data_IF_669402787449
#
_entry.id   IF_669402787449
#
_cell.length_a   1.000
_cell.length_b   1.000
_cell.length_c   1.000
_cell.angle_alpha   90.00
_cell.angle_beta   90.00
_cell.angle_gamma   90.00
#
_symmetry.space_group_name_H-M   'P 1'
#
loop_
_entity.id
_entity.type
_entity.pdbx_description
1 polymer ?
#
# COMPACT_ATOMS: atom_id res chain seq x y z
N UNK A 1 -21.70 -6.05 -1.38
CA UNK A 1 -22.53 -4.62 -2.06
C UNK A 1 -21.63 -2.97 -2.58
N UNK A 2 -20.61 -3.30 -2.08
CA UNK A 2 -18.76 -2.59 -2.62
C UNK A 2 -18.60 -3.19 -3.74
N UNK A 3 -18.70 -4.04 -3.97
CA UNK A 3 -17.90 -4.81 -5.67
C UNK A 3 -18.47 -3.76 -6.73
N UNK A 4 -19.64 -3.57 -6.96
CA UNK A 4 -20.82 -3.35 -8.23
C UNK A 4 -20.22 -2.01 -9.19
N UNK A 5 -19.63 -1.38 -8.52
CA UNK A 5 -19.27 -0.09 -9.13
C UNK A 5 -18.36 0.37 -9.96
N UNK A 6 -17.13 -0.20 -9.93
CA UNK A 6 -15.91 -0.81 -10.73
C UNK A 6 -16.25 -1.50 -11.61
N UNK A 7 -17.16 -1.24 -12.55
CA UNK A 7 -16.83 -2.35 -14.02
C UNK A 7 -16.44 -1.56 -15.30
N UNK A 8 -14.56 -1.65 -15.19
CA UNK A 8 -14.29 -1.10 -16.37
C UNK A 8 -13.98 -2.54 -17.19
N UNK A 9 -14.05 -2.34 -18.57
CA UNK A 9 -14.16 -3.69 -19.26
C UNK A 9 -12.42 -3.28 -19.41
N UNK A 10 -11.94 -4.81 -19.58
CA UNK A 10 -10.60 -5.35 -19.51
C UNK A 10 -9.79 -4.39 -20.70
N UNK A 11 -10.32 -3.69 -21.60
CA UNK A 11 -10.19 -2.97 -22.59
C UNK A 11 -9.95 -1.35 -21.76
N UNK A 12 -10.33 -0.84 -21.41
CA UNK A 12 -10.80 0.58 -20.55
C UNK A 12 -9.40 0.29 -19.34
N UNK A 13 -9.04 -0.79 -18.71
CA UNK A 13 -8.60 -0.73 -17.74
C UNK A 13 -7.29 -0.81 -18.38
N UNK A 14 -6.71 -1.45 -19.33
CA UNK A 14 -5.59 -1.83 -20.00
C UNK A 14 -5.09 0.16 -20.59
N UNK A 15 -6.01 0.57 -21.08
CA UNK A 15 -6.20 1.43 -21.73
C UNK A 15 -5.58 2.70 -20.44
N UNK A 16 -6.38 2.75 -19.23
CA UNK A 16 -6.32 3.74 -18.53
C UNK A 16 -4.55 2.98 -17.64
N UNK A 17 -4.43 1.81 -17.88
CA UNK A 17 -2.84 1.80 -17.05
C UNK A 17 -1.67 1.91 -17.86
N UNK A 18 -2.00 1.90 -19.10
CA UNK A 18 -0.48 2.40 -19.97
C UNK A 18 -0.62 3.55 -20.43
N UNK A 19 -1.95 4.60 -20.01
CA UNK A 19 -1.71 5.73 -20.18
C UNK A 19 -0.86 6.61 -18.87
N UNK A 20 -1.35 5.88 -17.72
CA UNK A 20 -0.77 6.50 -16.50
C UNK A 20 0.94 5.73 -16.63
N UNK A 21 1.01 4.55 -16.91
CA UNK A 21 2.11 4.47 -16.78
C UNK A 21 2.89 5.35 -17.69
N UNK A 22 2.74 5.86 -19.04
CA UNK A 22 3.71 6.50 -19.99
C UNK A 22 3.59 7.63 -19.81
N UNK A 23 2.88 8.32 -18.88
CA UNK A 23 2.69 9.25 -18.44
C UNK A 23 3.66 9.68 -16.84
N UNK A 24 3.50 8.69 -15.65
CA UNK A 24 4.73 8.85 -15.45
C UNK A 24 6.11 8.48 -15.07
N UNK A 25 6.27 7.98 -16.40
CA UNK A 25 7.92 7.19 -16.65
C UNK A 25 8.44 8.99 -17.44
N UNK A 26 7.61 9.56 -18.36
CA UNK A 26 7.60 10.63 -18.85
C UNK A 26 7.83 11.99 -18.20
N UNK A 27 7.19 11.69 -16.66
CA UNK A 27 7.38 13.46 -16.24
C UNK A 27 8.18 12.91 -14.72
N UNK A 28 7.65 11.80 -13.88
CA UNK A 28 8.03 11.98 -12.82
C UNK A 28 8.79 11.13 -12.00
N UNK A 29 8.74 9.90 -12.87
CA UNK A 29 10.06 8.81 -12.52
C UNK A 29 11.45 9.09 -12.17
N UNK A 30 12.30 10.51 -12.63
CA UNK A 30 13.63 10.77 -12.38
C UNK A 30 13.55 11.88 -11.09
N UNK A 31 12.08 11.86 -10.37
CA UNK A 31 12.34 12.90 -9.22
C UNK A 31 11.46 11.37 -7.71
N UNK A 32 11.45 10.07 -8.39
CA UNK A 32 10.71 9.36 -7.95
C UNK A 32 11.46 9.15 -6.21
N UNK A 33 12.90 8.65 -6.79
CA UNK A 33 13.73 8.84 -5.70
C UNK A 33 13.58 9.46 -3.71
N UNK A 34 13.47 10.99 -4.94
CA UNK A 34 13.54 11.96 -3.45
C UNK A 34 12.04 12.34 -2.71
N UNK A 35 10.94 11.81 -3.96
CA UNK A 35 9.48 12.41 -3.41
C UNK A 35 8.74 11.10 -2.87
N UNK A 36 8.97 9.50 -2.96
CA UNK A 36 8.03 9.01 -3.00
C UNK A 36 7.66 8.84 -1.47
N UNK A 37 8.46 9.26 -0.53
CA UNK A 37 7.70 9.18 0.62
C UNK A 37 7.20 10.21 1.19
N UNK A 38 6.87 11.06 0.01
CA UNK A 38 5.93 12.73 0.48
C UNK A 38 4.05 12.28 -0.14
N UNK A 39 4.04 11.84 0.74
CA UNK A 39 2.05 11.96 0.66
C UNK A 39 1.45 13.56 0.34
N UNK A 40 1.19 13.82 -0.58
CA UNK A 40 0.94 15.55 -1.03
C UNK A 40 -0.61 15.65 -1.02
N UNK A 41 -1.21 14.32 -0.65
CA UNK A 41 -2.99 14.56 -0.47
C UNK A 41 -3.02 13.84 -1.37
N UNK A 42 -4.46 12.90 -1.08
CA UNK A 42 -5.43 12.61 -2.02
C UNK A 42 -5.55 12.81 -3.88
N UNK A 43 -5.22 13.74 -3.91
CA UNK A 43 -5.39 14.97 -5.51
C UNK A 43 -3.61 15.11 -6.02
N UNK A 44 -2.42 14.86 -5.24
CA UNK A 44 -1.44 15.40 -5.49
C UNK A 44 -0.43 14.51 -5.93
N UNK A 45 -0.76 12.88 -5.83
CA UNK A 45 -0.14 11.64 -5.77
C UNK A 45 0.96 11.69 -7.00
N UNK A 46 1.75 13.09 -7.79
CA UNK A 46 1.92 12.79 -9.53
C UNK A 46 3.52 12.13 -8.89
N UNK A 47 4.14 12.40 -7.94
CA UNK A 47 5.10 11.66 -7.39
C UNK A 47 5.52 10.08 -7.13
N UNK A 48 4.05 9.54 -7.09
CA UNK A 48 3.93 7.99 -7.49
C UNK A 48 3.19 7.31 -8.21
N UNK A 49 3.89 6.37 -8.95
CA UNK A 49 3.41 6.08 -10.01
C UNK A 49 1.53 5.59 -10.18
N UNK A 50 1.24 5.24 -9.21
CA UNK A 50 -0.06 5.00 -8.85
C UNK A 50 -0.79 3.63 -9.61
N UNK A 51 0.17 2.67 -10.39
CA UNK A 51 0.17 1.91 -10.65
C UNK A 51 -0.31 0.50 -10.03
N UNK A 52 -0.42 0.28 -9.04
CA UNK A 52 -0.62 -0.74 -7.95
C UNK A 52 -1.56 -1.67 -8.10
N UNK A 53 -2.85 -1.38 -8.43
CA UNK A 53 -3.98 -1.40 -8.63
C UNK A 53 -3.80 -2.33 -10.03
N UNK A 54 -3.13 -2.31 -11.22
CA UNK A 54 -3.42 -2.77 -12.24
C UNK A 54 -1.87 -3.52 -12.14
N UNK A 55 -0.98 -3.64 -11.17
CA UNK A 55 -0.42 -4.73 -11.05
C UNK A 55 -0.98 -5.41 -10.61
N UNK A 56 -1.56 -5.47 -9.34
CA UNK A 56 -1.54 -6.27 -8.31
C UNK A 56 -3.34 -7.46 -9.71
N UNK A 57 -3.79 -6.63 -9.81
CA UNK A 57 -5.06 -7.55 -11.00
C UNK A 57 -4.41 -7.84 -12.27
N UNK A 58 -2.99 -7.85 -12.49
CA UNK A 58 -2.27 -8.61 -13.66
C UNK A 58 -2.89 -7.97 -15.23
N UNK A 59 -2.90 -6.39 -15.18
CA UNK A 59 -3.22 -5.24 -15.93
C UNK A 59 -2.23 -5.19 -17.05
N UNK A 60 -1.77 -5.13 -15.74
CA UNK A 60 0.49 -4.60 -16.28
C UNK A 60 1.11 -6.12 -15.63
N UNK A 61 2.31 -6.25 -16.48
CA UNK A 61 3.10 -7.17 -15.80
C UNK A 61 4.38 -6.38 -15.42
N UNK A 62 4.86 -6.60 -14.06
CA UNK A 62 6.34 -6.08 -13.17
C UNK A 62 7.36 -5.72 -14.39
N UNK A 63 7.47 -7.01 -15.33
CA UNK A 63 8.67 -6.94 -16.35
C UNK A 63 8.20 -5.89 -17.23
N UNK A 64 6.82 -5.90 -17.95
CA UNK A 64 6.29 -4.97 -18.68
C UNK A 64 6.70 -3.40 -18.40
N UNK A 65 6.87 -3.13 -17.17
CA UNK A 65 7.19 -1.44 -16.65
C UNK A 65 8.36 -1.45 -16.60
N UNK A 66 9.21 -2.30 -15.98
CA UNK A 66 10.75 -2.39 -16.57
C UNK A 66 11.14 -2.23 -17.35
N UNK A 67 10.73 -2.89 -18.48
CA UNK A 67 11.19 -2.78 -19.89
C UNK A 67 11.17 -1.51 -20.01
N UNK A 68 9.46 -1.31 -20.48
CA UNK A 68 9.35 0.23 -20.80
C UNK A 68 10.38 1.95 -20.03
N UNK A 69 10.24 1.07 -18.65
CA UNK A 69 11.29 1.95 -17.99
C UNK A 69 12.73 2.00 -18.46
N UNK A 70 13.50 1.41 -18.56
CA UNK A 70 14.58 0.94 -19.30
C UNK A 70 14.75 1.35 -20.52
N UNK A 71 13.77 1.14 -21.30
CA UNK A 71 14.09 2.15 -22.17
C UNK A 71 14.27 3.11 -22.61
N UNK A 72 13.90 3.78 -21.83
CA UNK A 72 13.81 5.64 -21.88
C UNK A 72 14.55 5.64 -20.84
N UNK A 73 14.89 5.29 -19.42
CA UNK A 73 16.25 6.16 -18.98
C UNK A 73 16.97 4.93 -18.56
N UNK A 74 18.58 5.58 -18.25
CA UNK A 74 19.52 5.03 -17.63
C UNK A 74 18.99 4.00 -16.14
N UNK A 75 19.46 2.93 -16.12
CA UNK A 75 19.21 2.33 -14.74
C UNK A 75 19.40 3.16 -13.47
N UNK A 76 20.59 3.57 -13.33
CA UNK A 76 20.95 4.63 -12.06
C UNK A 76 19.96 6.03 -11.95
N UNK A 77 19.26 5.97 -12.99
CA UNK A 77 18.55 7.35 -12.69
C UNK A 77 17.45 6.74 -11.96
N UNK A 78 16.95 5.82 -12.37
CA UNK A 78 15.37 4.93 -11.97
C UNK A 78 15.59 3.46 -10.64
N UNK A 79 16.87 3.53 -10.37
CA UNK A 79 17.15 2.24 -9.97
C UNK A 79 16.26 2.01 -8.60
N UNK A 80 15.96 2.86 -7.43
CA UNK A 80 15.07 3.31 -6.64
C UNK A 80 13.64 2.57 -7.60
N UNK A 81 13.05 2.84 -8.20
CA UNK A 81 11.87 2.71 -8.89
C UNK A 81 11.53 1.63 -8.99
N UNK A 82 12.42 1.11 -9.58
CA UNK A 82 12.73 -0.59 -9.97
C UNK A 82 13.23 -1.59 -9.21
N UNK A 83 13.80 -1.59 -7.77
CA UNK A 83 13.71 -2.08 -6.31
C UNK A 83 12.06 -1.86 -5.67
N UNK A 84 11.46 -0.78 -5.94
CA UNK A 84 10.17 -1.59 -5.15
C UNK A 84 9.35 -2.23 -6.17
N UNK A 85 9.61 -2.32 -7.37
CA UNK A 85 8.81 -3.30 -8.24
C UNK A 85 9.75 -4.65 -7.89
N UNK A 86 10.90 -4.72 -7.58
CA UNK A 86 11.06 -6.15 -7.57
C UNK A 86 10.76 -6.98 -6.29
N UNK A 87 10.70 -5.65 -5.34
CA UNK A 87 10.13 -6.04 -3.77
C UNK A 87 8.88 -6.54 -3.71
N UNK A 88 7.74 -5.98 -4.67
CA UNK A 88 6.66 -6.73 -4.54
C UNK A 88 6.98 -7.90 -5.50
N UNK A 89 7.88 -8.44 -6.07
CA UNK A 89 8.16 -9.92 -6.78
C UNK A 89 8.76 -10.83 -5.92
N UNK A 90 9.31 -10.01 -4.88
CA UNK A 90 9.63 -10.83 -3.54
C UNK A 90 8.88 -11.60 -2.51
N UNK A 91 8.57 -10.40 -2.51
CA UNK A 91 7.14 -10.85 -1.33
C UNK A 91 6.63 -11.68 -2.17
N UNK A 92 5.91 -12.05 -3.30
CA UNK A 92 5.50 -12.81 -4.06
C UNK A 92 5.77 -14.19 -3.68
N UNK A 93 7.04 -14.02 -4.10
CA UNK A 93 7.69 -15.57 -4.15
C UNK A 93 8.05 -16.06 -2.68
N UNK A 94 8.11 -15.53 -2.14
CA UNK A 94 8.82 -15.70 -0.71
C UNK A 94 7.24 -16.36 0.12
N UNK A 95 6.22 -15.85 0.02
CA UNK A 95 5.14 -16.28 1.28
C UNK A 95 4.26 -17.09 -0.09
N UNK A 96 4.27 -18.58 0.90
CA UNK A 96 3.38 -19.51 0.16
C UNK A 96 2.01 -19.49 0.70
N UNK A 97 1.05 -19.57 -0.17
CA UNK A 97 -0.32 -18.78 -0.32
C UNK A 97 -0.97 -19.87 0.98
N UNK A 98 -0.70 -21.15 1.69
CA UNK A 98 -0.90 -21.22 3.15
C UNK A 98 -0.86 -21.10 4.23
N UNK A 99 0.48 -20.56 4.34
CA UNK A 99 1.38 -19.70 5.01
C UNK A 99 0.54 -18.71 5.44
N UNK A 100 -0.06 -17.69 4.27
CA UNK A 100 -0.89 -16.26 4.21
C UNK A 100 -2.27 -16.49 5.07
N UNK A 101 -3.11 -17.98 5.10
CA UNK A 101 -4.35 -18.23 5.58
C UNK A 101 -3.82 -18.13 6.74
N UNK A 102 -3.08 -18.78 7.23
CA UNK A 102 -2.78 -19.20 8.90
C UNK A 102 -2.59 -17.89 9.69
N UNK A 103 -1.55 -16.66 9.01
CA UNK A 103 -1.46 -15.50 9.69
C UNK A 103 -2.54 -14.70 10.09
N UNK A 104 -3.77 -14.55 8.70
CA UNK A 104 -4.90 -14.01 8.54
C UNK A 104 -6.12 -13.98 9.66
N UNK A 105 -6.03 -15.48 9.54
CA UNK A 105 -7.24 -16.33 10.68
C UNK A 105 -7.06 -16.14 12.03
N UNK A 106 -5.72 -16.32 12.89
CA UNK A 106 -4.98 -16.50 13.71
C UNK A 106 -6.11 -16.13 14.94
N UNK A 107 -6.65 -16.44 16.07
CA UNK A 107 -7.22 -16.25 17.05
C UNK A 107 -6.32 -14.99 18.10
N UNK A 108 -6.77 -13.75 18.08
CA UNK A 108 -6.16 -12.75 19.44
C UNK A 108 -7.41 -12.63 19.88
N UNK A 109 -7.01 -12.64 21.11
CA UNK A 109 -7.82 -11.10 22.24
C UNK A 109 -7.77 -9.96 21.49
N UNK A 110 -9.10 -9.50 21.80
CA UNK A 110 -9.63 -8.47 20.39
C UNK A 110 -10.12 -6.97 21.82
N UNK A 111 -10.04 -6.14 21.49
CA UNK A 111 -10.96 -5.11 22.00
C UNK A 111 -12.15 -4.69 21.04
N UNK A 112 -13.34 -5.36 21.52
CA UNK A 112 -14.13 -5.33 20.29
C UNK A 112 -14.89 -3.76 20.14
N UNK A 113 -14.70 -2.90 20.94
CA UNK A 113 -15.28 -1.66 21.35
C UNK A 113 -14.24 -0.84 20.34
N UNK A 114 -12.60 -0.83 20.79
CA UNK A 114 -11.72 -0.56 20.22
C UNK A 114 -11.41 -0.74 18.24
N UNK A 115 -11.70 -1.93 17.95
CA UNK A 115 -11.86 -2.00 16.84
C UNK A 115 -13.28 -1.66 16.08
N UNK A 116 -14.20 -1.60 16.40
CA UNK A 116 -15.23 -0.96 15.82
C UNK A 116 -14.71 0.59 15.56
N UNK A 117 -14.42 1.32 16.59
CA UNK A 117 -13.96 2.56 16.68
C UNK A 117 -12.82 2.47 15.38
N UNK A 118 -11.54 2.22 15.32
CA UNK A 118 -11.06 1.80 14.15
C UNK A 118 -10.99 1.34 12.75
N UNK A 119 -11.95 0.51 12.64
CA UNK A 119 -12.92 0.35 11.31
C UNK A 119 -13.50 1.62 11.19
N UNK A 120 -14.40 2.01 12.28
CA UNK A 120 -15.02 3.26 11.46
C UNK A 120 -14.37 4.80 11.54
N UNK A 121 -13.26 5.21 11.67
CA UNK A 121 -12.64 5.88 11.77
C UNK A 121 -13.10 6.78 12.63
N UNK A 122 -13.49 6.29 13.51
CA UNK A 122 -13.78 6.84 15.29
C UNK A 122 -13.04 6.91 16.13
N UNK A 123 -11.97 7.16 16.55
CA UNK A 123 -10.83 6.61 17.61
C UNK A 123 -10.29 7.84 18.35
N UNK A 124 -10.91 8.97 17.30
CA UNK A 124 -10.16 10.51 17.92
C UNK A 124 -8.44 10.89 17.37
N UNK A 125 -7.73 9.81 17.03
CA UNK A 125 -7.05 10.23 16.13
C UNK A 125 -7.06 10.77 15.10
N UNK A 126 -7.42 12.22 14.40
CA UNK A 126 -7.43 12.51 13.47
C UNK A 126 -6.98 12.31 12.68
N UNK A 127 -5.73 11.86 12.27
CA UNK A 127 -5.21 11.68 11.12
C UNK A 127 -5.25 9.82 10.76
N UNK A 128 -5.75 8.91 11.64
CA UNK A 128 -5.68 7.48 11.58
C UNK A 128 -7.71 7.88 10.81
N UNK A 129 -7.95 8.71 11.50
CA UNK A 129 -9.68 8.62 11.13
C UNK A 129 -9.99 9.36 9.55
N UNK A 130 -9.03 10.21 9.11
CA UNK A 130 -8.94 10.69 7.81
C UNK A 130 -8.41 9.70 7.17
N UNK A 131 -7.37 8.27 7.24
CA UNK A 131 -7.12 7.64 6.57
C UNK A 131 -7.96 6.45 6.51
N UNK A 132 -8.69 6.74 7.41
CA UNK A 132 -10.06 5.38 7.31
C UNK A 132 -10.74 6.17 5.92
N UNK A 133 -11.42 7.02 6.37
CA UNK A 133 -11.96 7.95 5.46
C UNK A 133 -11.97 7.84 4.33
N UNK A 134 -10.43 8.17 3.76
CA UNK A 134 -9.89 7.51 2.16
C UNK A 134 -9.97 6.64 1.92
N UNK A 135 -9.47 5.30 2.60
CA UNK A 135 -9.93 4.05 2.38
C UNK A 135 -10.84 3.68 2.07
N UNK A 136 -11.88 4.03 2.68
CA UNK A 136 -13.15 3.94 2.66
C UNK A 136 -13.54 4.49 1.21
N UNK A 137 -13.80 6.05 0.86
CA UNK A 137 -13.71 6.65 -0.61
C UNK A 137 -13.38 5.99 -1.53
N UNK A 138 -11.63 5.80 -1.77
CA UNK A 138 -10.87 5.63 -2.74
C UNK A 138 -10.65 4.35 -2.88
N UNK A 139 -10.62 3.60 -2.23
CA UNK A 139 -10.03 2.37 -1.87
C UNK A 139 -8.51 1.91 -1.99
N UNK A 140 -7.42 3.06 -1.99
CA UNK A 140 -6.45 3.55 -1.86
C UNK A 140 -5.57 4.16 -0.49
N UNK A 141 -4.81 4.10 -0.58
CA UNK A 141 -3.98 4.80 0.50
C UNK A 141 -2.31 5.01 -0.15
N UNK A 142 -1.60 6.34 0.55
CA UNK A 142 -0.11 5.77 0.30
C UNK A 142 0.58 4.92 0.65
N UNK A 143 1.29 4.67 0.12
CA UNK A 143 2.16 3.77 0.74
C UNK A 143 3.02 3.82 2.46
N UNK A 144 3.77 5.29 2.24
CA UNK A 144 4.27 5.61 3.58
C UNK A 144 2.88 5.88 4.49
N UNK A 145 1.82 6.34 4.03
CA UNK A 145 0.94 6.32 4.74
C UNK A 145 0.32 5.24 5.57
N UNK A 146 0.43 4.17 4.50
CA UNK A 146 0.20 2.96 5.03
C UNK A 146 0.61 1.88 6.36
N UNK A 147 2.14 2.70 6.26
CA UNK A 147 3.41 2.43 7.35
C UNK A 147 2.81 3.10 8.81
N UNK A 148 2.17 4.10 8.68
CA UNK A 148 1.91 5.16 10.05
C UNK A 148 0.37 4.46 10.08
N UNK A 149 -0.10 3.95 9.26
CA UNK A 149 -1.84 3.47 9.95
C UNK A 149 -1.22 2.12 10.61
N UNK A 150 -0.33 1.52 9.97
CA UNK A 150 -0.30 -0.37 10.76
C UNK A 150 0.06 -0.23 11.98
N UNK A 151 1.45 1.46 11.92
CA UNK A 151 2.18 1.19 13.43
C UNK A 151 0.84 1.89 14.46
N UNK A 152 -0.01 2.73 13.73
CA UNK A 152 -0.68 3.08 15.10
C UNK A 152 -1.96 1.91 15.55
N UNK A 153 -2.39 1.54 14.38
CA UNK A 153 -3.49 0.08 14.41
C UNK A 153 -2.56 -0.74 15.68
N UNK A 154 -1.47 -0.76 15.45
CA UNK A 154 -0.45 -2.49 16.10
C UNK A 154 -0.17 -1.31 17.83
N UNK A 155 0.27 -0.69 17.83
CA UNK A 155 1.30 0.23 19.00
C UNK A 155 0.44 1.09 19.68
N UNK A 156 -0.75 1.91 19.01
CA UNK A 156 -1.24 2.69 19.69
C UNK A 156 -3.10 2.12 20.03
N UNK A 157 -3.43 1.83 19.13
CA UNK A 157 -4.74 0.98 19.62
C UNK A 157 -4.47 -0.07 20.03
N UNK A 158 -3.62 -0.93 20.19
CA UNK A 158 -3.25 -2.31 20.56
C UNK A 158 -3.68 -3.30 20.10
N UNK A 159 -4.27 -3.24 18.55
CA UNK A 159 -4.81 -4.49 17.57
C UNK A 159 -4.29 -5.40 17.09
N UNK A 160 -4.57 -6.24 17.29
CA UNK A 160 -3.81 -7.44 16.16
C UNK A 160 -3.34 -6.85 14.47
N UNK A 161 -2.44 -7.10 14.49
CA UNK A 161 -2.09 -6.64 13.14
C UNK A 161 -2.90 -7.33 12.06
N UNK A 162 -2.91 -8.66 12.30
CA UNK A 162 -3.91 -9.97 11.16
C UNK A 162 -5.03 -9.09 11.00
N UNK A 163 -5.56 -8.11 12.12
CA UNK A 163 -7.47 -7.23 11.45
C UNK A 163 -6.95 -6.33 10.82
N UNK A 164 -5.86 -5.79 10.89
CA UNK A 164 -5.72 -4.27 10.17
C UNK A 164 -5.14 -4.78 8.42
N UNK A 165 -4.71 -5.91 8.26
CA UNK A 165 -4.14 -6.73 7.16
C UNK A 165 -5.43 -7.08 6.50
N UNK A 166 -6.42 -7.89 7.56
CA UNK A 166 -7.80 -8.19 6.80
C UNK A 166 -8.17 -6.88 6.36
N UNK A 167 -8.63 -5.52 6.84
CA UNK A 167 -8.74 -4.76 6.86
C UNK A 167 -8.46 -3.90 5.25
N UNK A 168 -6.80 -3.46 5.17
CA UNK A 168 -6.71 -3.36 3.97
C UNK A 168 -6.42 -4.52 2.77
N UNK A 169 -6.77 -5.72 2.82
CA UNK A 169 -6.87 -6.65 2.07
C UNK A 169 -8.20 -6.70 1.02
N UNK A 170 -9.32 -5.97 2.39
CA UNK A 170 -10.60 -6.15 1.80
C UNK A 170 -11.60 -5.09 1.25
N UNK A 171 -10.70 -3.71 1.81
CA UNK A 171 -10.87 -2.48 1.06
C UNK A 171 -9.87 -1.30 0.03
N UNK A 172 -8.35 -2.33 -0.19
CA UNK A 172 -7.89 -1.43 -0.86
C UNK A 172 -7.98 -2.44 -2.19
N UNK A 173 -8.33 -1.43 -3.64
CA UNK A 173 -7.59 -2.20 -4.80
C UNK A 173 -6.76 -3.10 -5.29
N UNK A 174 -5.91 -2.12 -4.59
CA UNK A 174 -4.33 -3.06 -4.99
C UNK A 174 -4.00 -3.95 -3.79
N UNK A 175 -4.90 -4.53 -3.29
CA UNK A 175 -4.76 -5.31 -1.58
C UNK A 175 -4.51 -7.20 -3.04
N UNK A 176 -3.48 -7.34 -2.45
CA UNK A 176 -2.46 -8.24 -2.88
C UNK A 176 -2.17 -8.88 -1.87
N UNK A 177 -2.45 -10.15 -1.16
CA UNK A 177 -2.19 -11.26 0.06
C UNK A 177 -0.97 -11.26 0.24
N UNK A 178 -0.08 -11.16 -0.26
CA UNK A 178 1.52 -11.54 -0.31
C UNK A 178 1.77 -10.46 0.39
N UNK A 179 2.26 -9.16 -0.26
CA UNK A 179 2.49 -7.72 -0.12
C UNK A 179 2.07 -7.12 0.74
N UNK A 180 0.38 -7.78 1.17
CA UNK A 180 -0.06 -6.43 2.46
C UNK A 180 0.33 -7.59 3.63
N UNK A 181 0.28 -8.92 3.59
CA UNK A 181 0.17 -9.52 5.21
C UNK A 181 1.85 -9.10 5.40
N UNK A 182 2.61 -9.39 4.65
CA UNK A 182 4.41 -9.06 4.33
C UNK A 182 4.97 -8.04 4.91
N UNK A 183 4.28 -7.09 4.58
CA UNK A 183 4.08 -5.68 5.16
C UNK A 183 3.35 -5.07 6.11
N UNK A 184 2.53 -6.09 6.52
CA UNK A 184 1.84 -5.56 7.89
C UNK A 184 2.74 -6.52 9.35
N UNK A 185 3.41 -7.75 8.55
CA UNK A 185 4.31 -8.43 9.76
C UNK A 185 5.69 -7.79 9.90
N UNK A 186 5.77 -6.93 9.00
CA UNK A 186 7.32 -6.05 8.83
C UNK A 186 6.99 -4.76 9.58
N UNK A 187 5.96 -4.55 9.68
CA UNK A 187 5.60 -3.01 10.83
C UNK A 187 5.66 -3.36 12.27
N UNK A 188 4.50 -4.85 12.32
CA UNK A 188 4.90 -5.58 13.42
C UNK A 188 6.04 -5.70 13.99
N UNK A 189 6.87 -5.72 13.46
CA UNK A 189 8.44 -6.30 13.92
C UNK A 189 8.70 -8.43 14.09
N UNK A 190 7.51 -8.81 13.31
CA UNK A 190 7.32 -10.06 13.49
C UNK A 190 8.16 -11.04 11.97
N UNK A 191 8.59 -9.94 11.42
CA UNK A 191 9.15 -10.41 9.79
C UNK A 191 10.72 -10.45 10.13
N UNK A 192 11.30 -9.56 11.05
CA UNK A 192 12.48 -9.32 11.47
C UNK A 192 12.71 -9.04 12.94
N UNK A 193 13.12 -10.02 13.30
CA UNK A 193 13.27 -10.14 15.09
C UNK A 193 14.09 -8.88 15.24
N UNK A 194 13.40 -8.30 16.75
CA UNK A 194 13.64 -7.17 17.02
C UNK A 194 14.00 -5.82 16.13
N UNK A 195 12.99 -5.70 15.05
CA UNK A 195 12.79 -4.66 13.92
C UNK A 195 11.32 -4.19 14.01
N UNK A 196 10.89 -3.27 14.53
CA UNK A 196 9.61 -2.75 14.04
C UNK A 196 9.63 -1.45 13.82
N UNK A 197 8.60 -0.78 13.13
CA UNK A 197 8.18 0.54 12.78
C UNK A 197 7.69 1.02 13.29
N UNK A 198 8.08 2.01 14.18
CA UNK A 198 6.99 2.99 14.91
C UNK A 198 6.74 4.20 13.86
N UNK A 199 5.32 4.85 13.89
CA UNK A 199 5.07 6.16 13.46
C UNK A 199 5.45 7.41 14.16
N UNK A 200 6.05 8.17 14.31
CA UNK A 200 6.20 9.34 14.92
C UNK A 200 5.46 10.35 14.29
N UNK A 201 5.34 11.50 14.98
CA UNK A 201 4.19 12.37 14.86
C UNK A 201 5.02 13.40 14.08
N UNK A 202 6.49 13.13 14.09
CA UNK A 202 7.67 14.82 13.36
C UNK A 202 7.86 13.91 11.94
N UNK A 203 7.82 12.55 11.72
CA UNK A 203 7.67 12.00 10.80
C UNK A 203 6.59 12.19 9.81
N UNK A 204 5.48 11.48 10.38
CA UNK A 204 4.21 12.02 10.07
C UNK A 204 4.36 13.37 9.29
N UNK A 205 4.43 14.50 9.95
CA UNK A 205 4.47 16.04 9.72
C UNK A 205 5.22 16.33 8.99
N UNK A 206 6.37 15.87 8.63
CA UNK A 206 7.57 16.04 7.56
C UNK A 206 6.73 15.52 5.87
N UNK A 207 6.25 14.39 6.29
CA UNK A 207 5.69 13.47 4.57
C UNK A 207 4.40 13.63 4.34
N UNK A 208 3.74 14.19 5.27
CA UNK A 208 2.18 14.53 5.13
C UNK A 208 2.07 16.00 4.58
N UNK A 209 0.97 16.69 3.68
CA UNK A 209 0.26 17.90 3.79
C UNK A 209 -0.91 17.96 4.72
#
# INVERSE_FOLDING_TARGET
EIYLNYRMSSVDAYTEANSQQIAFINSSILQYARSRNYDFGELNRGNVSNLSKFISHRVILEYDLIDETLRRHEYAKVEKFIQEIFWRVYWKGWLRPRVWYDFVNSESPVDHETLKKALAGRTGIECFDDWVSEIKQRNYLHNHTRMWFASIWIFTLKLPWQLGAKFFLEQLLDGDAASNTLSWRWVAGVQTKGKHYLARSSNIYKFSN
#
